data_IF_930019637696
#
_entry.id   IF_930019637696
#
_cell.length_a   1.000
_cell.length_b   1.000
_cell.length_c   1.000
_cell.angle_alpha   90.00
_cell.angle_beta   90.00
_cell.angle_gamma   90.00
#
_symmetry.space_group_name_H-M   'P 1'
#
loop_
_entity.id
_entity.type
_entity.pdbx_description
1 polymer ?
#
# COMPACT_ATOMS: atom_id res chain seq x y z
N UNK A 1 -4.79 -2.30 -28.71
CA UNK A 1 -4.87 -2.57 -27.74
C UNK A 1 -6.26 -1.11 -27.78
N UNK A 2 -6.94 -1.29 -28.71
CA UNK A 2 -7.97 -0.26 -28.45
C UNK A 2 -9.26 -0.37 -28.40
N UNK A 3 -9.64 -1.42 -28.92
CA UNK A 3 -10.96 -2.48 -28.52
C UNK A 3 -11.43 -2.35 -27.18
N UNK A 4 -10.56 -2.94 -26.41
CA UNK A 4 -11.68 -2.64 -25.01
C UNK A 4 -11.79 -1.31 -24.52
N UNK A 5 -11.05 -0.59 -24.88
CA UNK A 5 -12.05 0.76 -24.08
C UNK A 5 -12.87 1.13 -24.70
N UNK A 6 -12.69 1.04 -26.19
CA UNK A 6 -13.92 1.61 -26.98
C UNK A 6 -14.99 0.89 -26.46
N UNK A 7 -15.30 -0.63 -26.36
CA UNK A 7 -16.06 -1.52 -25.78
C UNK A 7 -16.80 -1.60 -24.75
N UNK A 8 -15.53 -0.67 -23.52
CA UNK A 8 -16.10 -0.30 -22.12
C UNK A 8 -17.20 1.41 -22.68
N UNK A 9 -16.68 1.86 -22.67
CA UNK A 9 -17.27 3.25 -23.52
C UNK A 9 -18.65 3.19 -24.30
N UNK A 10 -18.49 2.38 -25.04
CA UNK A 10 -19.86 2.08 -25.71
C UNK A 10 -21.01 0.95 -25.09
N UNK A 11 -20.50 1.11 -23.84
CA UNK A 11 -21.09 -0.25 -22.44
C UNK A 11 -21.63 0.48 -21.68
N UNK A 12 -23.23 0.85 -21.31
CA UNK A 12 -23.83 1.63 -20.18
C UNK A 12 -23.32 1.57 -18.90
N UNK A 13 -22.86 0.52 -18.65
CA UNK A 13 -21.68 -0.05 -17.18
C UNK A 13 -20.07 0.28 -17.80
N UNK A 14 -19.92 0.55 -18.43
CA UNK A 14 -18.27 0.36 -18.79
C UNK A 14 -18.19 2.48 -19.03
N UNK A 15 -19.01 2.94 -18.92
CA UNK A 15 -19.18 4.55 -18.88
C UNK A 15 -19.19 5.03 -17.40
N UNK A 16 -20.14 4.49 -16.44
CA UNK A 16 -20.11 4.96 -15.56
C UNK A 16 -19.39 4.15 -14.47
N UNK A 17 -17.95 2.94 -14.55
CA UNK A 17 -17.70 2.63 -14.36
C UNK A 17 -15.73 4.01 -14.53
N UNK A 18 -16.01 4.51 -15.61
CA UNK A 18 -14.94 5.64 -16.03
C UNK A 18 -15.56 6.69 -16.06
N UNK A 19 -16.61 6.92 -15.64
CA UNK A 19 -16.81 8.46 -15.04
C UNK A 19 -16.29 8.44 -13.59
N UNK A 20 -16.35 7.30 -12.44
CA UNK A 20 -16.39 7.63 -11.20
C UNK A 20 -14.59 7.36 -11.27
N UNK A 21 -13.93 6.50 -11.86
CA UNK A 21 -12.35 6.22 -11.30
C UNK A 21 -11.44 6.75 -12.58
N UNK A 22 -12.12 7.73 -13.69
CA UNK A 22 -11.08 8.21 -14.79
C UNK A 22 -10.66 6.83 -15.85
N UNK A 23 -9.84 6.83 -16.97
CA UNK A 23 -9.41 5.64 -17.51
C UNK A 23 -8.16 4.94 -17.03
N UNK A 24 -8.47 3.96 -16.26
CA UNK A 24 -7.53 3.26 -15.94
C UNK A 24 -6.28 2.70 -16.62
N UNK A 25 -5.36 3.03 -16.48
CA UNK A 25 -4.10 2.37 -16.43
C UNK A 25 -3.69 1.53 -15.78
N UNK A 26 -4.03 0.02 -16.59
CA UNK A 26 -3.61 -1.05 -15.56
C UNK A 26 -2.02 -0.95 -15.29
N UNK A 27 -1.50 -0.93 -13.68
CA UNK A 27 -0.27 -1.45 -13.30
C UNK A 27 -0.38 -3.15 -13.29
N UNK A 28 0.83 -3.05 -13.50
CA UNK A 28 1.50 -4.24 -12.79
C UNK A 28 1.40 -4.50 -11.18
N UNK A 29 0.78 -5.89 -10.67
CA UNK A 29 0.66 -5.98 -9.21
C UNK A 29 1.52 -6.81 -9.10
N UNK A 30 2.77 -6.11 -8.04
CA UNK A 30 3.70 -7.06 -6.88
C UNK A 30 3.08 -8.55 -6.29
N UNK A 31 3.50 -9.65 -6.73
CA UNK A 31 3.27 -10.92 -6.69
C UNK A 31 4.21 -11.61 -5.65
N UNK A 32 4.24 -12.65 -4.92
CA UNK A 32 4.90 -13.31 -4.49
C UNK A 32 5.50 -14.11 -5.36
N UNK A 33 6.97 -14.01 -4.90
CA UNK A 33 7.69 -15.06 -5.81
C UNK A 33 8.72 -16.30 -4.09
N UNK A 34 8.90 -17.03 -4.53
CA UNK A 34 9.74 -18.40 -3.68
C UNK A 34 11.08 -17.61 -3.82
N UNK A 35 11.72 -17.34 -4.62
CA UNK A 35 12.72 -15.97 -4.56
C UNK A 35 13.07 -14.74 -3.92
N UNK A 36 12.54 -14.33 -3.61
CA UNK A 36 12.65 -12.97 -2.85
C UNK A 36 13.20 -12.89 -1.56
N UNK A 37 14.06 -11.98 -1.21
CA UNK A 37 15.17 -12.31 -0.17
C UNK A 37 14.42 -12.23 0.99
N UNK A 38 13.19 -11.22 0.89
CA UNK A 38 12.44 -10.26 2.10
C UNK A 38 10.91 -10.54 1.48
N UNK A 39 10.26 -10.19 2.64
CA UNK A 39 8.45 -10.03 2.73
C UNK A 39 8.36 -8.85 2.58
N UNK A 40 8.88 -8.04 2.43
CA UNK A 40 8.50 -6.21 2.31
C UNK A 40 9.50 -5.70 1.61
N UNK A 41 9.70 -4.90 1.03
CA UNK A 41 10.76 -3.73 0.78
C UNK A 41 10.36 -2.30 0.90
N UNK A 42 11.03 -1.56 1.02
CA UNK A 42 10.78 0.11 0.72
C UNK A 42 10.50 1.37 1.78
N UNK A 43 9.83 2.00 1.64
CA UNK A 43 9.44 3.12 2.89
C UNK A 43 7.92 2.52 3.70
N UNK A 44 8.29 2.46 4.76
CA UNK A 44 7.05 2.09 5.31
C UNK A 44 6.72 3.06 6.95
N UNK A 45 5.52 3.91 6.70
CA UNK A 45 5.26 4.54 7.52
C UNK A 45 4.68 4.02 8.73
N UNK A 46 5.01 4.16 9.90
CA UNK A 46 4.43 3.37 10.91
C UNK A 46 3.62 4.23 12.17
N UNK A 47 2.36 3.90 12.76
CA UNK A 47 2.11 4.71 13.59
C UNK A 47 0.83 3.73 14.81
N UNK A 48 0.81 4.90 15.74
CA UNK A 48 0.30 3.74 16.71
C UNK A 48 -0.62 5.31 16.88
N UNK A 49 -2.32 4.66 17.59
CA UNK A 49 -2.58 5.03 18.57
C UNK A 49 -2.55 5.02 20.31
N UNK A 50 -2.52 6.43 20.82
CA UNK A 50 -2.39 6.30 22.14
C UNK A 50 -2.70 4.59 23.49
N UNK A 51 -1.83 4.60 23.48
CA UNK A 51 -1.50 3.31 24.28
C UNK A 51 -1.50 1.73 23.73
N UNK A 52 -1.01 2.16 22.53
CA UNK A 52 -0.69 1.03 21.24
C UNK A 52 0.19 -0.04 21.91
N UNK A 53 -0.48 -1.30 22.25
CA UNK A 53 0.66 -2.77 23.17
C UNK A 53 0.53 -3.23 22.18
N UNK A 54 0.86 -3.36 21.21
CA UNK A 54 1.50 -4.17 19.85
C UNK A 54 2.71 -3.09 18.90
N UNK A 55 2.64 -2.17 18.69
CA UNK A 55 3.61 -1.17 18.61
C UNK A 55 4.98 -1.63 18.09
N UNK A 56 5.37 -2.27 19.63
CA UNK A 56 6.76 -3.02 19.73
C UNK A 56 7.17 -4.25 18.86
N UNK A 57 5.86 -5.12 18.98
CA UNK A 57 6.32 -6.39 18.39
C UNK A 57 6.11 -6.21 16.92
N UNK A 58 5.54 -4.97 15.80
CA UNK A 58 5.18 -4.50 14.75
C UNK A 58 6.41 -4.03 14.33
N UNK A 59 7.10 -3.33 15.22
CA UNK A 59 8.24 -2.73 14.68
C UNK A 59 9.70 -3.90 14.37
N UNK A 60 9.15 -4.52 16.03
CA UNK A 60 10.32 -6.02 15.82
C UNK A 60 10.08 -6.80 14.34
N UNK A 61 9.26 -6.95 14.38
CA UNK A 61 8.97 -8.12 13.04
C UNK A 61 9.17 -7.15 11.59
N UNK A 62 8.65 -6.07 11.46
CA UNK A 62 8.92 -5.40 10.22
C UNK A 62 10.58 -5.32 10.21
N UNK A 63 11.38 -5.11 10.98
CA UNK A 63 12.67 -5.17 10.99
C UNK A 63 13.45 -6.09 10.33
N UNK A 64 12.68 -7.28 10.92
CA UNK A 64 13.48 -8.61 10.10
C UNK A 64 13.32 -8.50 8.42
N UNK A 65 12.39 -7.15 7.94
CA UNK A 65 12.49 -6.76 6.19
C UNK A 65 13.66 -6.14 5.79
N UNK A 66 13.00 -5.88 4.35
CA UNK A 66 14.29 -4.93 4.08
C UNK A 66 13.34 -3.55 4.07
N UNK A 67 12.50 -3.24 4.65
CA UNK A 67 11.80 -1.99 4.68
C UNK A 67 12.48 -0.71 5.32
N UNK A 68 12.61 0.15 5.45
CA UNK A 68 12.67 1.42 5.58
C UNK A 68 11.98 2.20 6.53
N UNK A 69 12.14 1.83 7.83
CA UNK A 69 11.18 2.10 8.74
C UNK A 69 11.04 3.80 8.98
N UNK A 70 9.87 4.66 9.01
CA UNK A 70 9.62 5.58 9.11
C UNK A 70 8.59 5.88 10.54
N UNK A 71 8.48 7.09 11.28
CA UNK A 71 7.45 7.47 12.47
C UNK A 71 7.37 9.32 11.92
N UNK A 72 6.03 8.98 11.98
CA UNK A 72 5.57 10.58 12.22
C UNK A 72 5.97 11.42 13.53
N UNK A 73 7.05 12.00 13.00
CA UNK A 73 7.21 12.74 14.01
C UNK A 73 6.95 14.03 14.81
N UNK A 74 5.63 14.65 14.41
CA UNK A 74 4.70 15.55 14.72
C UNK A 74 4.02 14.86 15.50
N UNK A 75 3.25 13.55 15.74
CA UNK A 75 2.66 12.91 15.81
C UNK A 75 2.45 13.25 17.23
N UNK A 76 1.30 12.87 18.18
CA UNK A 76 1.25 12.78 19.69
C UNK A 76 1.59 11.81 20.31
N UNK A 77 1.32 10.65 19.82
CA UNK A 77 1.75 9.52 20.37
C UNK A 77 3.44 9.34 19.64
N UNK A 78 3.77 9.85 18.93
CA UNK A 78 5.27 9.83 18.17
C UNK A 78 6.62 8.82 18.95
N UNK A 79 6.21 9.36 20.68
CA UNK A 79 7.19 9.06 21.83
C UNK A 79 7.05 7.58 21.57
N UNK A 80 5.39 7.03 22.10
CA UNK A 80 5.26 5.76 21.79
C UNK A 80 5.88 4.62 21.05
N UNK A 81 6.35 4.98 20.10
CA UNK A 81 6.85 4.17 18.72
C UNK A 81 8.38 4.18 18.98
N UNK A 82 9.31 4.97 19.80
CA UNK A 82 10.67 5.00 19.65
C UNK A 82 10.98 4.64 21.66
#
# INVERSE_FOLDING_TARGET
MGNFYESMLNSGMGRKVLSTVGLPTPIELNRYSASQATFLEGNVLVGTAKNGELISDLVRNLGESDANIYFPSAATTANEIV
#
